data_IF_816329157718
#
_entry.id   IF_816329157718
#
_cell.length_a   1.000
_cell.length_b   1.000
_cell.length_c   1.000
_cell.angle_alpha   90.00
_cell.angle_beta   90.00
_cell.angle_gamma   90.00
#
_symmetry.space_group_name_H-M   'P 1'
#
loop_
_entity.id
_entity.type
_entity.pdbx_description
1 polymer ?
#
# COMPACT_ATOMS: atom_id res chain seq x y z
N UNK A 1 22.55 20.36 -30.47
CA UNK A 1 22.79 19.34 -29.22
C UNK A 1 24.03 18.56 -29.50
N UNK A 2 24.86 18.53 -28.21
CA UNK A 2 25.98 17.47 -28.43
C UNK A 2 25.27 16.30 -27.90
N UNK A 3 26.03 15.19 -27.96
CA UNK A 3 25.58 13.50 -27.17
C UNK A 3 25.95 14.16 -25.66
N UNK A 4 26.90 15.14 -24.91
CA UNK A 4 26.76 15.46 -23.76
C UNK A 4 25.52 15.67 -23.09
N UNK A 5 24.99 16.85 -23.88
CA UNK A 5 23.87 17.12 -23.04
C UNK A 5 22.47 16.56 -23.44
N UNK A 6 22.88 15.64 -24.37
CA UNK A 6 21.57 14.08 -24.18
C UNK A 6 21.91 13.06 -23.17
N UNK A 7 23.65 12.71 -22.95
CA UNK A 7 23.51 11.85 -21.93
C UNK A 7 23.26 12.25 -20.46
N UNK A 8 23.62 13.80 -20.24
CA UNK A 8 22.99 14.54 -19.07
C UNK A 8 21.05 14.37 -18.63
N UNK A 9 20.84 14.69 -19.70
CA UNK A 9 19.45 14.47 -19.67
C UNK A 9 18.49 13.54 -19.72
N UNK A 10 19.59 12.57 -20.06
CA UNK A 10 18.72 10.89 -20.32
C UNK A 10 19.34 10.83 -18.41
N UNK A 11 20.31 10.87 -18.03
CA UNK A 11 20.90 10.17 -17.11
C UNK A 11 19.83 10.59 -15.63
N UNK A 12 19.52 12.18 -15.60
CA UNK A 12 18.71 13.04 -15.07
C UNK A 12 17.42 12.72 -14.90
N UNK A 13 16.63 11.98 -16.44
CA UNK A 13 15.60 11.44 -16.40
C UNK A 13 15.31 10.29 -16.14
N UNK A 14 16.45 9.16 -15.68
CA UNK A 14 16.47 7.98 -15.06
C UNK A 14 16.47 7.59 -13.86
N UNK A 15 17.25 8.98 -13.55
CA UNK A 15 17.33 9.02 -12.13
C UNK A 15 15.68 9.72 -11.37
N UNK A 16 15.11 10.31 -11.70
CA UNK A 16 14.14 11.19 -11.41
C UNK A 16 12.59 9.74 -11.94
N UNK A 17 12.96 8.91 -12.97
CA UNK A 17 12.08 8.07 -12.53
C UNK A 17 12.57 6.74 -12.17
N UNK A 18 13.20 6.66 -11.40
CA UNK A 18 13.75 5.31 -10.96
C UNK A 18 13.17 6.12 -8.72
N UNK A 19 13.47 7.29 -8.58
CA UNK A 19 12.82 7.72 -7.78
C UNK A 19 11.32 7.94 -7.46
N UNK A 20 11.09 8.00 -8.63
CA UNK A 20 9.39 8.11 -8.60
C UNK A 20 8.76 6.56 -8.22
N UNK A 21 9.57 5.52 -8.87
CA UNK A 21 9.27 3.92 -8.98
C UNK A 21 9.86 3.92 -7.57
N UNK A 22 10.58 4.33 -6.92
CA UNK A 22 10.84 3.80 -5.55
C UNK A 22 10.18 4.21 -4.65
N UNK A 23 9.58 5.92 -4.81
CA UNK A 23 8.29 6.20 -4.24
C UNK A 23 7.03 5.48 -4.24
N UNK A 24 6.93 4.80 -5.09
CA UNK A 24 5.35 4.60 -5.73
C UNK A 24 5.50 3.07 -5.18
N UNK A 25 6.26 2.25 -5.16
CA UNK A 25 6.75 1.14 -4.20
C UNK A 25 6.28 1.71 -2.91
N UNK A 26 7.04 2.11 -2.17
CA UNK A 26 6.35 2.94 -1.10
C UNK A 26 5.06 2.72 -0.54
N UNK A 27 4.75 3.62 -1.07
CA UNK A 27 3.04 4.01 -1.02
C UNK A 27 2.37 2.90 -1.28
N UNK A 28 2.89 1.76 -2.00
CA UNK A 28 2.36 0.62 -2.34
C UNK A 28 2.05 -0.58 -1.31
N UNK A 29 3.38 -0.53 -0.73
CA UNK A 29 3.95 -0.96 0.88
C UNK A 29 2.45 -0.63 1.59
N UNK A 30 2.75 0.80 2.06
CA UNK A 30 1.86 1.27 3.15
C UNK A 30 0.47 1.18 2.65
N UNK A 31 -0.10 0.97 1.55
CA UNK A 31 -0.91 0.17 0.81
C UNK A 31 -1.73 -0.66 1.70
N UNK A 32 -1.09 -1.79 1.26
CA UNK A 32 -0.60 -3.57 1.64
C UNK A 32 -0.97 -3.11 3.08
N UNK A 33 0.11 -2.57 3.97
CA UNK A 33 -0.31 -2.75 5.36
C UNK A 33 -1.39 -2.46 5.86
N UNK A 34 -2.04 -1.13 5.22
CA UNK A 34 -3.49 -0.76 5.72
C UNK A 34 -4.44 -1.70 5.34
N UNK A 35 -4.35 -1.57 4.14
CA UNK A 35 -5.31 -3.54 3.58
C UNK A 35 -5.21 -4.34 5.16
N UNK A 36 -4.33 -4.90 5.31
CA UNK A 36 -4.01 -5.94 6.24
C UNK A 36 -4.51 -5.55 7.53
N UNK A 37 -4.54 -4.17 8.31
CA UNK A 37 -5.42 -3.96 8.92
C UNK A 37 -6.48 -3.80 9.25
N UNK A 38 -7.27 -3.41 7.64
CA UNK A 38 -9.00 -3.14 7.95
C UNK A 38 -9.06 -4.65 7.40
N UNK A 39 -7.89 -5.89 7.64
CA UNK A 39 -8.63 -7.08 6.78
C UNK A 39 -8.81 -7.57 8.42
N UNK A 40 -7.89 -7.49 9.23
CA UNK A 40 -7.99 -7.74 10.63
C UNK A 40 -9.05 -7.31 11.64
N UNK A 41 -9.24 -5.28 11.55
CA UNK A 41 -10.40 -5.16 11.98
C UNK A 41 -11.90 -5.61 11.68
N UNK A 42 -11.75 -5.85 10.42
CA UNK A 42 -13.20 -6.33 9.76
C UNK A 42 -13.42 -7.88 10.47
N UNK A 43 -12.39 -8.76 10.58
CA UNK A 43 -12.50 -10.31 11.00
C UNK A 43 -12.79 -9.77 12.60
N UNK A 44 -12.01 -9.23 13.72
CA UNK A 44 -12.30 -8.82 14.50
C UNK A 44 -14.27 -8.81 15.13
N UNK A 45 -14.46 -7.79 13.70
CA UNK A 45 -15.76 -7.15 14.29
C UNK A 45 -16.97 -8.27 13.69
N UNK A 46 -16.83 -8.84 12.60
CA UNK A 46 -16.93 -10.02 12.47
C UNK A 46 -17.46 -11.32 13.53
N UNK A 47 -15.99 -11.41 13.97
CA UNK A 47 -16.60 -12.62 15.45
C UNK A 47 -16.81 -11.85 16.56
N UNK A 48 -16.85 -10.55 16.76
CA UNK A 48 -17.35 -9.70 18.02
C UNK A 48 -19.34 -10.12 17.57
N UNK A 49 -20.03 -9.67 16.56
CA UNK A 49 -20.96 -9.82 16.08
C UNK A 49 -21.32 -11.51 16.29
N UNK A 50 -20.83 -12.51 15.71
CA UNK A 50 -20.92 -13.37 15.78
C UNK A 50 -20.99 -14.40 17.85
N UNK A 51 -20.77 -13.67 18.39
CA UNK A 51 -20.41 -14.06 19.50
C UNK A 51 -21.98 -12.81 20.38
N UNK A 52 -21.41 -11.88 20.00
CA UNK A 52 -23.09 -11.51 20.04
C UNK A 52 -25.03 -12.16 20.08
N UNK A 53 -24.74 -12.53 18.72
CA UNK A 53 -25.79 -13.49 17.88
C UNK A 53 -25.81 -14.86 18.73
N UNK A 54 -24.88 -15.78 18.85
CA UNK A 54 -24.81 -16.35 19.95
C UNK A 54 -25.47 -16.41 21.05
N UNK A 55 -25.23 -15.78 21.93
CA UNK A 55 -25.15 -15.23 22.90
C UNK A 55 -26.47 -14.72 23.45
N UNK A 56 -27.05 -14.05 22.71
CA UNK A 56 -28.51 -13.92 22.07
C UNK A 56 -29.52 -15.19 22.71
N UNK A 57 -28.80 -16.09 21.53
CA UNK A 57 -29.92 -17.08 20.94
C UNK A 57 -29.66 -18.22 22.58
N UNK A 58 -28.80 -18.25 23.24
CA UNK A 58 -28.22 -18.62 24.59
C UNK A 58 -29.30 -18.48 25.58
N UNK A 59 -30.24 -17.58 25.29
CA UNK A 59 -31.25 -17.13 26.33
C UNK A 59 -32.29 -16.83 26.07
#
# INVERSE_FOLDING_TARGET
MNSQDFESQYRDTMNETLNGLQSAILLLAQAQLKISIIGSSLQNLSESVEQYLINQKSE
#
